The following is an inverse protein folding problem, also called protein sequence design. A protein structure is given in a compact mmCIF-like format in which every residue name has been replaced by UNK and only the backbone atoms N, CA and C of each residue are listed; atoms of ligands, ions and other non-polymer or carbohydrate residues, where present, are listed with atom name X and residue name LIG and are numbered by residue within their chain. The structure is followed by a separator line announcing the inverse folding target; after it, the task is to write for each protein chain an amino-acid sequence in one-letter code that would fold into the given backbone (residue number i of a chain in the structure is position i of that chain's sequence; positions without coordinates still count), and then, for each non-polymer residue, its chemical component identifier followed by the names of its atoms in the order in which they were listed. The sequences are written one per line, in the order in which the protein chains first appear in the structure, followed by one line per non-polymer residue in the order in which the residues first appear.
data_IF_015049782489
#
_entry.id   IF_015049782489
#
_cell.length_a   1.000
_cell.length_b   1.000
_cell.length_c   1.000
_cell.angle_alpha   90.00
_cell.angle_beta   90.00
_cell.angle_gamma   90.00
#
_symmetry.space_group_name_H-M   'P 1'
#
loop_
_entity.id
_entity.type
_entity.pdbx_description
1 polymer ?
#
# COMPACT_ATOMS: atom_id res chain seq x y z
N UNK A 1 -7.59 78.10 -35.40
CA UNK A 1 -8.51 77.29 -35.62
C UNK A 1 -7.46 75.79 -35.19
N UNK A 2 -7.56 75.54 -33.91
CA UNK A 2 -6.80 74.41 -33.20
C UNK A 2 -7.36 74.47 -31.65
N UNK A 3 -8.38 73.44 -32.16
CA UNK A 3 -8.58 72.49 -30.52
C UNK A 3 -9.40 71.34 -31.23
N UNK A 4 -9.79 70.11 -30.62
CA UNK A 4 -10.68 69.24 -30.81
C UNK A 4 -10.12 67.72 -31.89
N UNK A 5 -8.89 67.81 -31.92
CA UNK A 5 -8.61 66.09 -32.48
C UNK A 5 -7.75 65.54 -31.36
N UNK A 6 -7.93 65.88 -30.06
CA UNK A 6 -6.64 65.23 -29.40
C UNK A 6 -7.40 64.50 -27.96
N UNK A 7 -8.65 64.45 -27.76
CA UNK A 7 -9.07 63.45 -27.13
C UNK A 7 -9.98 62.13 -26.98
N UNK A 8 -9.77 61.63 -28.97
CA UNK A 8 -10.23 60.30 -29.34
C UNK A 8 -9.49 59.09 -29.09
N UNK A 9 -7.90 59.55 -28.86
CA UNK A 9 -6.93 58.67 -28.90
C UNK A 9 -6.68 58.02 -27.52
N UNK A 10 -7.09 58.52 -26.52
CA UNK A 10 -7.22 58.14 -24.72
C UNK A 10 -8.12 57.07 -24.54
N UNK A 11 -9.20 56.76 -25.33
CA UNK A 11 -10.16 55.91 -25.27
C UNK A 11 -10.08 54.35 -25.36
N UNK A 12 -8.97 54.47 -26.53
CA UNK A 12 -8.64 52.97 -27.24
C UNK A 12 -7.79 52.03 -26.44
N UNK A 13 -6.74 52.79 -25.60
CA UNK A 13 -5.84 51.83 -24.67
C UNK A 13 -6.75 51.36 -23.24
N UNK A 14 -7.11 51.19 -22.95
CA UNK A 14 -8.00 50.77 -21.48
C UNK A 14 -8.96 49.97 -21.70
N UNK A 15 -8.82 49.02 -22.96
CA UNK A 15 -9.65 47.86 -23.17
C UNK A 15 -8.72 46.88 -23.57
N UNK A 16 -8.00 46.75 -23.30
CA UNK A 16 -6.86 45.58 -23.28
C UNK A 16 -6.02 45.60 -21.91
N UNK A 17 -6.79 45.20 -20.82
CA UNK A 17 -6.38 44.62 -19.79
C UNK A 17 -7.32 43.82 -19.23
N UNK A 18 -8.46 42.88 -20.15
CA UNK A 18 -8.84 41.63 -20.42
C UNK A 18 -7.80 40.61 -20.36
N UNK A 19 -8.09 39.41 -20.06
CA UNK A 19 -6.96 38.31 -20.18
C UNK A 19 -5.47 38.40 -20.17
N UNK A 20 -5.19 38.14 -19.25
CA UNK A 20 -3.80 37.22 -18.67
C UNK A 20 -3.95 37.40 -17.11
N UNK A 21 -4.41 36.60 -16.13
CA UNK A 21 -4.47 36.40 -15.11
C UNK A 21 -5.57 35.78 -13.83
N UNK A 22 -5.75 34.76 -14.89
CA UNK A 22 -6.04 33.68 -13.62
C UNK A 22 -4.93 33.04 -13.97
N UNK A 23 -4.19 33.34 -12.81
CA UNK A 23 -3.45 32.43 -12.07
C UNK A 23 -4.05 31.16 -12.14
N UNK A 24 -4.28 30.52 -12.56
CA UNK A 24 -3.84 28.69 -12.39
C UNK A 24 -3.18 28.79 -11.22
N UNK A 25 -3.98 29.21 -9.78
CA UNK A 25 -3.31 28.76 -8.48
C UNK A 25 -4.04 26.69 -8.81
N UNK A 26 -2.79 26.41 -9.68
CA UNK A 26 -2.96 25.20 -9.44
C UNK A 26 -3.11 24.59 -8.06
N UNK A 27 -4.47 24.61 -7.34
CA UNK A 27 -4.84 24.02 -6.07
C UNK A 27 -4.30 22.18 -7.05
N UNK A 28 -2.72 21.71 -6.52
CA UNK A 28 -2.33 20.91 -6.77
C UNK A 28 -3.06 19.78 -5.67
N UNK A 29 -4.44 19.21 -6.63
CA UNK A 29 -5.22 18.52 -5.97
C UNK A 29 -4.28 17.50 -5.31
N UNK A 30 -3.62 17.23 -4.43
CA UNK A 30 -2.51 16.15 -3.71
C UNK A 30 -3.03 14.45 -4.59
N UNK A 31 -2.27 14.33 -5.35
CA UNK A 31 -3.30 12.84 -6.30
C UNK A 31 -3.23 11.85 -4.79
N UNK A 32 -4.34 11.44 -4.53
CA UNK A 32 -4.55 10.27 -3.54
C UNK A 32 -3.06 9.63 -3.38
N UNK A 33 -2.71 9.40 -4.27
CA UNK A 33 -1.19 7.82 -4.07
C UNK A 33 -0.07 9.11 -3.45
N UNK A 34 -0.04 10.23 -3.63
CA UNK A 34 0.63 10.97 -2.99
C UNK A 34 1.29 10.91 -1.49
N UNK A 35 0.17 10.63 -0.60
CA UNK A 35 0.67 10.38 0.90
C UNK A 35 0.94 9.20 1.35
N UNK A 36 0.45 7.91 0.73
CA UNK A 36 1.16 6.62 0.24
C UNK A 36 2.63 6.83 0.19
N UNK A 37 2.83 7.18 -0.88
CA UNK A 37 4.31 7.47 -1.16
C UNK A 37 5.67 7.35 -0.42
N UNK A 38 6.67 6.03 -0.30
CA UNK A 38 7.70 6.12 0.63
C UNK A 38 8.59 4.74 1.27
N UNK A 39 9.14 4.61 1.92
CA UNK A 39 9.45 3.82 2.86
C UNK A 39 9.02 3.42 3.88
N UNK A 40 8.63 2.46 4.45
CA UNK A 40 7.64 2.11 5.39
C UNK A 40 8.32 0.82 6.37
N UNK A 41 8.14 0.77 7.60
CA UNK A 41 9.08 -0.69 8.27
C UNK A 41 8.28 -1.40 8.94
N UNK A 42 8.10 -2.81 9.68
CA UNK A 42 7.70 -2.87 11.01
C UNK A 42 8.18 -2.49 12.41
N UNK A 43 7.85 -1.39 13.44
CA UNK A 43 8.17 -1.18 14.53
C UNK A 43 8.57 -2.61 15.22
N UNK A 44 7.71 -3.19 15.81
CA UNK A 44 7.45 -4.37 16.34
C UNK A 44 7.14 -5.72 15.26
N UNK A 45 8.29 -6.89 15.04
CA UNK A 45 8.16 -8.06 13.79
C UNK A 45 6.79 -8.12 14.42
N UNK A 46 6.14 -8.56 13.12
CA UNK A 46 4.81 -8.92 12.78
C UNK A 46 4.61 -10.42 13.09
N UNK A 47 3.94 -10.82 13.69
CA UNK A 47 3.42 -12.36 14.23
C UNK A 47 2.43 -12.61 13.11
N UNK A 48 2.75 -13.72 12.37
CA UNK A 48 2.15 -14.98 10.86
C UNK A 48 1.89 -15.87 11.53
N UNK A 49 0.48 -16.31 11.10
CA UNK A 49 0.04 -17.60 11.63
C UNK A 49 -0.22 -17.98 10.47
N UNK A 50 0.21 -19.56 10.33
CA UNK A 50 0.41 -20.60 9.47
C UNK A 50 -0.53 -21.61 9.40
N UNK A 51 -1.41 -21.43 8.32
CA UNK A 51 -2.05 -22.53 8.12
C UNK A 51 -1.52 -23.75 7.22
N UNK A 52 -1.91 -24.92 6.89
CA UNK A 52 -1.68 -26.25 6.01
C UNK A 52 -2.37 -27.59 6.45
N UNK A 53 -2.96 -28.08 5.23
CA UNK A 53 -3.26 -29.69 5.35
C UNK A 53 -2.20 -30.51 5.17
N UNK A 54 -0.86 -30.19 5.37
CA UNK A 54 0.31 -31.11 5.49
C UNK A 54 0.19 -32.28 6.01
N UNK A 55 -0.09 -31.70 7.92
CA UNK A 55 0.29 -32.82 8.97
C UNK A 55 -1.48 -33.86 9.23
N UNK A 56 -2.24 -32.99 9.07
CA UNK A 56 -3.43 -33.61 9.24
C UNK A 56 -4.63 -33.72 8.13
N UNK A 57 -4.16 -33.15 7.15
CA UNK A 57 -4.99 -33.43 5.49
C UNK A 57 -6.19 -32.52 5.36
N UNK A 58 -6.12 -31.58 6.65
CA UNK A 58 -7.26 -30.37 6.71
C UNK A 58 -6.46 -29.23 7.02
N UNK A 59 -6.40 -28.22 6.51
CA UNK A 59 -6.09 -27.10 6.85
C UNK A 59 -6.52 -26.24 7.83
N UNK A 60 -5.30 -26.14 9.07
CA UNK A 60 -5.52 -26.21 10.13
C UNK A 60 -4.15 -25.42 11.02
N UNK A 61 -4.17 -24.85 11.74
CA UNK A 61 -3.24 -23.89 12.21
C UNK A 61 -2.61 -24.83 13.08
N UNK A 62 -0.89 -24.92 12.38
CA UNK A 62 0.50 -25.56 12.12
C UNK A 62 1.40 -24.81 13.04
N UNK A 63 1.85 -23.76 13.05
CA UNK A 63 2.93 -22.73 12.66
C UNK A 63 2.55 -21.03 13.18
N UNK A 64 3.01 -20.74 13.86
CA UNK A 64 3.44 -19.09 13.67
C UNK A 64 5.15 -18.71 13.42
N UNK A 65 5.31 -17.18 12.88
CA UNK A 65 6.57 -16.95 12.49
C UNK A 65 6.42 -15.30 12.39
N UNK A 66 7.79 -15.17 13.00
CA UNK A 66 7.94 -13.52 13.29
C UNK A 66 8.48 -13.06 12.07
N UNK A 67 7.84 -11.86 11.32
CA UNK A 67 8.24 -11.02 10.27
C UNK A 67 9.23 -9.90 10.18
N UNK A 68 10.12 -9.37 9.94
CA UNK A 68 10.63 -8.13 9.75
C UNK A 68 9.95 -7.37 8.45
N UNK A 69 9.21 -6.54 8.40
CA UNK A 69 8.80 -6.11 7.27
C UNK A 69 9.50 -4.68 6.64
N UNK A 70 9.71 -4.47 5.53
CA UNK A 70 9.83 -3.24 4.80
C UNK A 70 9.23 -3.63 3.66
N UNK A 71 8.14 -2.06 3.52
CA UNK A 71 7.70 -1.80 2.22
C UNK A 71 8.56 -0.55 1.34
N UNK A 72 8.69 -0.65 0.18
CA UNK A 72 8.76 0.38 -0.71
C UNK A 72 7.24 0.99 -1.73
N UNK A 73 6.75 1.72 -1.01
CA UNK A 73 5.37 2.10 -1.81
C UNK A 73 5.65 3.27 -3.20
N UNK A 74 5.46 3.34 -4.36
CA UNK A 74 5.58 3.89 -5.45
C UNK A 74 4.58 4.16 -6.06
N UNK A 75 4.90 5.40 -6.91
CA UNK A 75 3.63 6.05 -7.95
C UNK A 75 3.40 4.72 -9.10
N UNK A 76 2.18 4.92 -9.41
CA UNK A 76 1.46 4.19 -10.67
C UNK A 76 1.33 5.38 -11.76
N UNK A 77 0.79 5.14 -12.70
CA UNK A 77 0.26 6.25 -13.93
C UNK A 77 -1.46 6.47 -13.53
N UNK A 78 -1.51 5.86 -12.76
CA UNK A 78 -3.45 6.28 -11.73
C UNK A 78 -2.64 6.34 -10.42
N UNK A 79 -3.56 7.30 -10.44
CA UNK A 79 -3.99 8.42 -8.99
C UNK A 79 -4.30 7.17 -7.73
N UNK A 80 -4.92 6.47 -8.02
CA UNK A 80 -5.17 5.43 -7.20
C UNK A 80 -4.68 4.00 -7.14
N UNK A 81 -3.40 3.80 -7.86
CA UNK A 81 -2.85 2.18 -7.55
C UNK A 81 -1.82 3.08 -7.30
N UNK A 82 -1.13 1.97 -6.75
CA UNK A 82 0.40 1.93 -5.92
C UNK A 82 1.11 0.85 -6.55
N UNK A 83 2.46 0.55 -6.37
CA UNK A 83 3.05 -0.10 -6.58
C UNK A 83 3.58 -0.70 -5.59
N UNK A 84 4.18 -1.66 -4.83
CA UNK A 84 4.65 -2.04 -3.34
C UNK A 84 5.52 -2.88 -3.36
N UNK A 85 6.84 -3.08 -3.64
CA UNK A 85 7.81 -3.73 -3.38
C UNK A 85 8.25 -4.33 -1.69
N UNK A 86 7.47 -5.67 -1.24
CA UNK A 86 7.33 -5.93 0.18
C UNK A 86 8.69 -6.71 0.08
N UNK A 87 9.47 -7.04 1.13
CA UNK A 87 10.44 -7.42 1.81
C UNK A 87 10.05 -7.79 3.30
N UNK A 88 10.65 -8.65 3.45
CA UNK A 88 10.46 -9.76 4.97
C UNK A 88 11.79 -10.40 5.02
N UNK A 89 12.37 -10.65 6.46
CA UNK A 89 12.93 -11.50 6.83
C UNK A 89 12.07 -12.15 8.34
N UNK A 90 11.99 -14.03 8.18
CA UNK A 90 11.55 -14.03 8.99
C UNK A 90 12.86 -15.01 10.48
N UNK A 91 12.06 -14.94 11.49
CA UNK A 91 12.64 -15.77 12.64
C UNK A 91 11.59 -16.42 13.47
N UNK A 92 12.37 -16.88 14.25
CA UNK A 92 11.34 -17.44 15.87
C UNK A 92 9.99 -18.11 15.27
N UNK A 93 10.38 -19.15 14.47
CA UNK A 93 9.43 -20.03 13.58
C UNK A 93 8.95 -20.88 14.81
N UNK A 94 7.79 -21.47 15.23
CA UNK A 94 7.46 -22.35 16.15
C UNK A 94 6.10 -22.92 15.77
N UNK A 95 6.79 -24.28 15.80
CA UNK A 95 5.30 -25.38 15.47
C UNK A 95 4.13 -25.36 17.06
N UNK A 96 3.17 -24.84 16.85
CA UNK A 96 2.04 -25.18 17.72
C UNK A 96 0.79 -26.28 17.58
N UNK A 97 0.90 -27.16 16.46
CA UNK A 97 0.54 -28.19 16.76
C UNK A 97 1.01 -29.63 16.60
N UNK A 98 0.75 -30.32 17.76
CA UNK A 98 1.24 -31.03 17.64
C UNK A 98 1.67 -32.64 17.16
N UNK A 99 0.48 -32.64 16.07
CA UNK A 99 0.38 -33.36 14.92
C UNK A 99 1.31 -33.32 13.78
N UNK A 100 2.15 -32.11 14.28
CA UNK A 100 2.96 -31.78 13.02
C UNK A 100 4.24 -32.41 13.66
N UNK A 101 4.78 -33.89 13.21
CA UNK A 101 5.57 -34.33 14.08
C UNK A 101 7.05 -34.14 13.23
N UNK A 102 6.90 -33.92 11.56
CA UNK A 102 8.41 -33.79 10.78
C UNK A 102 8.02 -32.28 10.12
N UNK A 103 7.88 -31.62 10.85
CA UNK A 103 7.74 -30.22 10.85
C UNK A 103 6.53 -29.74 9.99
N UNK A 104 6.64 -28.45 9.69
CA UNK A 104 4.91 -27.66 9.76
C UNK A 104 4.58 -27.62 8.19
N UNK A 105 5.06 -28.47 7.37
CA UNK A 105 4.60 -28.44 6.01
C UNK A 105 4.82 -26.67 5.16
N UNK A 106 4.78 -25.55 6.10
CA UNK A 106 5.15 -24.60 5.37
C UNK A 106 6.50 -24.45 4.85
N UNK A 107 5.84 -23.83 3.65
CA UNK A 107 6.36 -23.18 2.36
C UNK A 107 6.62 -21.48 2.41
N UNK A 108 7.90 -20.55 2.43
CA UNK A 108 7.75 -19.45 2.63
C UNK A 108 7.52 -18.55 0.93
N UNK A 109 6.93 -17.50 1.29
CA UNK A 109 7.01 -16.91 -0.20
C UNK A 109 8.22 -16.16 -0.11
N UNK A 110 8.45 -16.20 -1.67
CA UNK A 110 9.73 -15.43 -1.75
C UNK A 110 9.73 -13.96 -1.67
N UNK A 111 10.63 -13.41 -1.07
CA UNK A 111 11.28 -11.97 -0.82
C UNK A 111 12.21 -11.40 -1.70
N UNK A 112 12.19 -10.70 -2.17
CA UNK A 112 11.52 -10.00 -2.50
C UNK A 112 9.91 -10.36 -3.49
N UNK A 113 8.39 -9.75 -2.52
CA UNK A 113 6.98 -9.71 -2.94
C UNK A 113 6.95 -8.52 -4.00
N UNK A 114 6.33 -8.47 -5.38
CA UNK A 114 5.68 -7.12 -5.77
C UNK A 114 4.33 -6.97 -6.39
N UNK A 115 3.73 -6.28 -5.15
CA UNK A 115 2.24 -6.48 -5.49
C UNK A 115 2.00 -4.87 -5.83
N UNK A 116 0.59 -4.89 -5.92
CA UNK A 116 -0.08 -3.85 -6.27
C UNK A 116 -1.34 -3.15 -5.22
N UNK A 117 -1.51 -2.13 -4.82
CA UNK A 117 -2.02 -1.81 -3.80
C UNK A 117 -2.94 -0.73 -4.48
N UNK A 118 -4.57 -0.53 -4.42
CA UNK A 118 -5.52 0.12 -4.86
C UNK A 118 -5.59 1.03 -3.25
N UNK A 119 -6.24 2.51 -3.91
CA UNK A 119 -6.64 3.47 -2.38
C UNK A 119 -8.10 3.85 -2.84
N UNK A 120 -8.35 3.48 -1.30
CA UNK A 120 -9.88 4.32 -1.36
C UNK A 120 -9.85 5.45 -0.20
N UNK A 121 -10.06 6.42 -0.29
CA UNK A 121 -9.61 7.43 1.13
C UNK A 121 -8.40 6.57 1.52
N UNK A 122 -8.18 6.77 3.09
CA UNK A 122 -7.38 6.22 3.62
C UNK A 122 -6.71 4.77 3.55
N UNK A 123 -7.59 4.07 2.66
CA UNK A 123 -7.53 2.76 2.70
C UNK A 123 -6.74 2.35 1.80
N UNK A 124 -5.72 1.26 1.58
CA UNK A 124 -4.63 0.52 0.82
C UNK A 124 -5.45 -1.12 0.81
N UNK A 125 -5.94 -1.40 -0.62
CA UNK A 125 -6.27 -2.72 -0.30
C UNK A 125 -5.53 -3.53 -1.34
N UNK A 126 -4.40 -4.36 -1.27
CA UNK A 126 -3.64 -5.06 -1.58
C UNK A 126 -4.30 -6.60 -2.83
N UNK A 127 -4.38 -6.60 -3.90
CA UNK A 127 -4.27 -8.05 -4.34
C UNK A 127 -3.07 -8.29 -4.95
N UNK A 128 -3.15 -9.77 -4.66
CA UNK A 128 -1.56 -10.42 -5.19
C UNK A 128 -2.38 -11.67 -5.42
N UNK A 129 -1.77 -11.92 -6.69
CA UNK A 129 -2.50 -13.54 -7.38
C UNK A 129 -3.64 -13.62 -7.75
N UNK A 130 -4.29 -12.35 -7.81
CA UNK A 130 -6.40 -12.31 -7.77
C UNK A 130 -6.67 -12.55 -6.77
N UNK A 131 -5.90 -12.62 -5.44
CA UNK A 131 -6.66 -12.82 -4.57
C UNK A 131 -6.46 -10.81 -3.19
N UNK A 132 -7.18 -10.98 -2.54
CA UNK A 132 -6.89 -10.04 -1.27
C UNK A 132 -5.99 -10.96 -0.44
N UNK A 133 -4.76 -10.11 -1.07
CA UNK A 133 -3.48 -10.00 0.14
C UNK A 133 -3.64 -9.29 1.41
N UNK A 134 -4.43 -7.99 1.84
CA UNK A 134 -4.77 -7.54 2.63
C UNK A 134 -5.19 -6.26 2.83
N UNK A 135 -5.64 -5.55 3.83
CA UNK A 135 -6.20 -3.81 3.59
C UNK A 135 -5.72 -3.53 4.92
N UNK A 136 -5.34 -2.18 4.38
CA UNK A 136 -4.49 -1.79 5.39
C UNK A 136 -5.42 -0.37 5.37
N UNK A 137 -5.82 0.73 6.71
CA UNK A 137 -5.58 1.67 6.90
C UNK A 137 -4.49 2.80 7.32
N UNK A 138 -4.52 3.88 6.69
CA UNK A 138 -3.32 4.81 6.20
C UNK A 138 -3.95 5.82 7.89
N UNK A 139 -2.91 5.85 8.42
CA UNK A 139 -2.82 7.14 9.40
C UNK A 139 -1.71 7.68 10.19
N UNK A 140 -1.30 8.88 10.37
CA UNK A 140 -0.19 8.82 11.29
C UNK A 140 1.26 8.61 10.33
N UNK A 141 1.14 8.60 9.20
CA UNK A 141 2.79 7.90 8.54
C UNK A 141 2.66 6.18 8.58
N UNK A 142 1.51 5.86 9.16
CA UNK A 142 1.30 4.31 9.38
C UNK A 142 0.60 3.40 8.90
N UNK A 143 0.69 2.01 8.15
CA UNK A 143 0.04 1.26 7.70
C UNK A 143 -0.37 0.25 9.02
N UNK A 144 -1.57 0.25 9.75
CA UNK A 144 -1.82 -1.09 10.34
C UNK A 144 -3.40 -1.39 9.55
N UNK A 145 -3.60 -2.95 9.62
CA UNK A 145 -4.22 -3.52 9.37
C UNK A 145 -3.74 -5.41 9.32
N UNK A 146 -4.69 -6.03 8.66
CA UNK A 146 -4.36 -7.43 8.38
C UNK A 146 -4.18 -7.89 7.02
N UNK A 147 -3.30 -8.72 7.37
CA UNK A 147 -2.43 -9.80 5.98
C UNK A 147 -3.13 -11.26 5.73
N UNK A 148 -3.34 -11.54 4.96
CA UNK A 148 -4.15 -13.07 3.96
C UNK A 148 -3.99 -13.44 3.26
N UNK A 149 -3.25 -14.68 2.64
CA UNK A 149 -2.65 -15.07 1.57
C UNK A 149 -2.94 -16.80 1.76
N UNK A 150 -3.51 -17.57 0.95
CA UNK A 150 -3.47 -18.52 0.71
C UNK A 150 -2.93 -19.23 -0.78
N UNK A 151 -2.93 -20.63 -1.13
CA UNK A 151 -2.02 -20.93 -1.89
C UNK A 151 -1.73 -22.44 -2.20
N UNK A 152 -2.04 -23.69 -3.04
CA UNK A 152 -1.94 -24.48 -3.17
C UNK A 152 -0.82 -24.86 -4.36
N UNK A 153 0.13 -25.70 -3.73
CA UNK A 153 1.02 -26.57 -4.86
C UNK A 153 1.40 -27.96 -4.17
N UNK A 154 1.57 -28.51 -3.59
CA UNK A 154 1.23 -29.93 -3.15
C UNK A 154 0.33 -30.21 -1.92
N UNK A 155 0.40 -29.17 -1.06
CA UNK A 155 -0.52 -29.29 0.21
C UNK A 155 -1.07 -27.45 -0.11
N UNK A 156 -2.32 -27.44 0.40
CA UNK A 156 -2.94 -25.69 0.86
C UNK A 156 -2.23 -25.18 1.67
N UNK A 157 -1.42 -24.12 1.43
CA UNK A 157 -1.47 -23.63 3.07
C UNK A 157 -2.12 -21.80 2.92
N UNK A 158 -2.15 -20.98 4.13
CA UNK A 158 -2.77 -19.91 4.27
C UNK A 158 -1.56 -19.51 5.49
N UNK A 159 -1.04 -17.99 4.32
CA UNK A 159 -0.47 -17.09 5.69
C UNK A 159 -1.60 -16.17 6.36
N UNK A 160 -1.58 -15.56 7.79
CA UNK A 160 -2.15 -14.89 7.91
C UNK A 160 -1.93 -13.92 9.29
N UNK A 161 -2.17 -12.93 9.52
CA UNK A 161 -2.27 -12.15 10.89
C UNK A 161 -3.48 -12.01 11.20
N UNK A 162 -3.82 -11.78 12.77
CA UNK A 162 -4.98 -11.17 13.09
C UNK A 162 -5.17 -9.50 12.49
N UNK A 163 -6.36 -9.28 13.12
CA UNK A 163 -6.87 -8.04 12.63
C UNK A 163 -6.21 -6.32 13.08
N UNK A 164 -5.18 -5.68 12.95
CA UNK A 164 -4.41 -4.97 13.20
C UNK A 164 -3.33 -5.55 13.70
N UNK A 165 -2.81 -6.47 13.40
CA UNK A 165 -1.43 -7.19 14.06
C UNK A 165 -0.35 -6.66 12.72
N UNK A 166 -0.60 -6.66 11.44
CA UNK A 166 0.38 -5.94 10.79
C UNK A 166 0.64 -4.37 10.97
N UNK A 167 1.13 -3.74 10.69
CA UNK A 167 1.71 -2.27 11.48
C UNK A 167 3.30 -2.44 10.53
N UNK A 168 3.03 -1.72 9.24
CA UNK A 168 4.52 -0.43 9.45
C UNK A 168 4.56 0.21 9.03
N UNK A 169 5.43 1.65 9.96
CA UNK A 169 5.66 2.78 9.42
C UNK A 169 6.38 3.30 8.88
N UNK A 170 6.81 4.72 8.45
CA UNK A 170 7.37 5.55 7.29
C UNK A 170 8.82 5.40 8.14
N UNK A 171 10.05 6.05 7.40
CA UNK A 171 11.18 6.14 7.86
C UNK A 171 12.10 6.85 6.91
#
# INVERSE_FOLDING_TARGET
MKTKVLTFLKLLLTVLLIISGCSEDENSVSSPVSKFLGKYKSTKPVLVKIKTDFCTFELTDVATIEWDVIWEVKETKDPNIVDIVMTYKSHDFKIINSECTDGAGYLPEPSPLYIKGNISGNNLSIIYDGQEFGTFNFANNEFEGKMTYSYCVAFCQEIYTDDFDFSVQKY
#
